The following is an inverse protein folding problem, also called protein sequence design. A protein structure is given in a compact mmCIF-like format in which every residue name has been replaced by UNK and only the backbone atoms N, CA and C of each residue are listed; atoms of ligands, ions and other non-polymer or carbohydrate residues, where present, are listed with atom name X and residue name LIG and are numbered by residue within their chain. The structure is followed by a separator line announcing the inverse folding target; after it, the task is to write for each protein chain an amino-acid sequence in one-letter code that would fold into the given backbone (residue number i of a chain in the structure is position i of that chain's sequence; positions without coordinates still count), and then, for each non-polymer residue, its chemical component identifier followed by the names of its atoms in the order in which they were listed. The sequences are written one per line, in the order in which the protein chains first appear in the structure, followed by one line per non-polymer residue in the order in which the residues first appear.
data_IF_538638422892
#
_entry.id   IF_538638422892
#
_cell.length_a   1.000
_cell.length_b   1.000
_cell.length_c   1.000
_cell.angle_alpha   90.00
_cell.angle_beta   90.00
_cell.angle_gamma   90.00
#
_symmetry.space_group_name_H-M   'P 1'
#
loop_
_entity.id
_entity.type
_entity.pdbx_description
1 polymer ?
#
# COMPACT_ATOMS: atom_id res chain seq x y z
N UNK A 1 -12.53 -12.91 0.65
CA UNK A 1 -11.49 -12.24 0.48
C UNK A 1 -10.94 -12.61 1.07
N UNK A 2 -9.52 -13.50 0.57
CA UNK A 2 -8.41 -14.58 1.07
C UNK A 2 -7.28 -14.08 1.13
N UNK A 3 -6.89 -12.78 0.46
CA UNK A 3 -5.61 -12.36 -0.65
C UNK A 3 -4.43 -12.28 0.45
N UNK A 4 -4.68 -12.01 1.83
CA UNK A 4 -3.84 -11.72 2.74
C UNK A 4 -3.21 -12.74 4.07
N UNK A 5 -3.72 -14.33 3.63
CA UNK A 5 -3.21 -14.73 4.33
C UNK A 5 -1.85 -15.39 4.64
N UNK A 6 -1.54 -15.01 5.85
CA UNK A 6 0.27 -15.51 5.70
C UNK A 6 1.11 -14.02 6.54
N UNK A 7 0.19 -13.22 6.00
CA UNK A 7 1.17 -11.53 6.73
C UNK A 7 0.99 -11.47 8.69
N UNK A 8 2.03 -11.71 9.00
CA UNK A 8 2.03 -11.17 10.65
C UNK A 8 1.44 -9.65 10.96
N UNK A 9 1.81 -8.86 9.97
CA UNK A 9 1.07 -7.47 9.70
C UNK A 9 -0.89 -7.44 9.19
N UNK A 10 -1.51 -6.67 10.10
CA UNK A 10 -2.51 -6.27 9.71
C UNK A 10 -2.85 -6.09 8.16
N UNK A 11 -3.98 -6.50 7.58
CA UNK A 11 -4.06 -6.26 5.66
C UNK A 11 -3.77 -4.61 5.95
N UNK A 12 -4.68 -4.18 6.95
CA UNK A 12 -4.75 -1.99 6.69
C UNK A 12 -3.07 -1.81 6.88
N UNK A 13 -2.75 -2.44 6.83
CA UNK A 13 -0.95 -1.75 7.37
C UNK A 13 -0.48 -1.59 5.72
N UNK A 14 -0.13 -3.01 4.91
CA UNK A 14 0.21 -3.19 4.05
C UNK A 14 -0.80 -2.25 2.62
N UNK A 15 -1.72 -2.11 3.07
CA UNK A 15 -2.73 -1.44 2.54
C UNK A 15 -1.86 0.12 2.62
N UNK A 16 -1.72 0.84 3.56
CA UNK A 16 -1.19 2.14 3.53
C UNK A 16 0.25 1.90 3.43
N UNK A 17 0.46 1.09 3.75
CA UNK A 17 2.92 1.35 3.15
C UNK A 17 2.62 1.38 1.60
N UNK A 18 1.49 0.21 0.47
CA UNK A 18 2.19 -0.11 -0.53
C UNK A 18 1.35 1.79 -1.40
N UNK A 19 -0.41 1.74 -1.00
CA UNK A 19 -0.98 3.43 -1.10
C UNK A 19 -0.19 4.66 -1.28
N UNK A 20 0.91 4.31 0.17
CA UNK A 20 1.97 5.96 0.15
C UNK A 20 2.86 5.56 -0.66
N UNK A 21 3.44 4.01 -0.88
CA UNK A 21 4.49 4.09 -2.38
C UNK A 21 3.87 4.26 -3.47
N UNK A 22 2.96 4.44 -3.59
CA UNK A 22 2.03 4.32 -5.35
C UNK A 22 1.65 5.85 -5.37
N UNK A 23 1.08 6.23 -3.97
CA UNK A 23 0.57 7.94 -4.26
C UNK A 23 1.62 8.64 -4.19
N UNK A 24 2.52 8.63 -3.36
CA UNK A 24 3.15 9.95 -3.10
C UNK A 24 4.38 9.66 -3.52
N UNK A 25 5.08 8.37 -4.42
CA UNK A 25 6.11 7.98 -4.72
C UNK A 25 7.59 7.98 -3.53
N UNK A 26 6.67 7.58 -2.47
CA UNK A 26 8.02 7.42 -1.33
C UNK A 26 9.08 6.41 -1.62
N UNK A 27 10.23 6.96 -0.98
CA UNK A 27 11.32 5.65 -1.15
C UNK A 27 10.44 4.57 -0.36
N UNK A 28 11.27 3.04 -0.48
CA UNK A 28 10.59 2.04 0.65
C UNK A 28 11.18 2.73 2.03
N UNK A 29 12.18 3.47 2.07
CA UNK A 29 12.75 4.01 3.41
C UNK A 29 11.94 4.92 3.89
N UNK A 30 11.53 5.69 3.58
CA UNK A 30 10.24 6.68 3.77
C UNK A 30 9.10 6.31 4.41
N UNK A 31 8.58 4.99 3.46
CA UNK A 31 7.37 4.11 4.07
C UNK A 31 7.88 3.72 4.96
N UNK A 32 8.65 3.35 5.44
CA UNK A 32 9.04 2.49 6.82
C UNK A 32 9.21 2.99 7.88
N UNK A 33 9.70 4.81 7.72
CA UNK A 33 9.87 5.97 8.78
C UNK A 33 8.84 6.28 9.24
N UNK A 34 7.96 6.71 7.92
CA UNK A 34 6.30 6.98 8.26
C UNK A 34 5.36 5.99 9.06
N UNK A 35 5.63 4.61 8.87
CA UNK A 35 5.20 3.41 9.79
C UNK A 35 5.62 3.52 10.76
N UNK A 36 6.94 3.81 11.33
CA UNK A 36 7.42 3.35 12.61
C UNK A 36 6.68 5.09 13.12
N UNK A 37 6.92 5.97 12.71
CA UNK A 37 6.17 7.50 13.04
C UNK A 37 4.58 7.10 14.20
N UNK A 38 4.15 5.86 12.86
CA UNK A 38 2.53 5.89 13.54
C UNK A 38 2.86 4.62 14.39
N UNK A 39 4.19 4.29 15.06
CA UNK A 39 3.63 3.34 16.06
C UNK A 39 4.46 1.77 15.38
N UNK A 40 4.42 1.46 13.77
CA UNK A 40 4.21 0.28 13.61
C UNK A 40 5.96 0.42 12.92
N UNK A 41 7.00 -0.19 13.45
CA UNK A 41 7.93 -0.70 13.08
C UNK A 41 8.45 -1.73 12.27
N UNK A 42 8.64 -1.42 11.02
CA UNK A 42 9.00 -2.51 9.74
C UNK A 42 10.44 -2.26 9.01
N UNK A 43 10.56 -3.22 8.56
CA UNK A 43 12.25 -3.29 7.99
C UNK A 43 11.68 -2.61 6.28
N UNK A 44 12.14 -1.69 5.56
CA UNK A 44 12.29 -1.46 4.22
C UNK A 44 12.14 -2.80 3.60
N UNK A 45 13.10 -3.42 3.32
CA UNK A 45 12.66 -5.15 2.52
C UNK A 45 11.07 -5.38 3.05
N UNK A 46 11.15 -5.47 3.93
CA UNK A 46 9.08 -5.77 4.20
C UNK A 46 8.35 -5.26 2.98
N UNK A 47 8.47 -4.10 3.09
CA UNK A 47 7.97 -2.67 2.43
C UNK A 47 8.17 -3.50 1.04
N UNK A 48 9.26 -3.71 0.29
CA UNK A 48 9.89 -4.29 -1.12
C UNK A 48 8.74 -5.31 -1.42
N UNK A 49 8.87 -6.04 -0.39
CA UNK A 49 8.07 -7.33 -0.69
C UNK A 49 6.11 -6.91 -0.41
N UNK A 50 5.80 -6.47 0.23
CA UNK A 50 4.53 -5.84 0.22
C UNK A 50 4.51 -5.01 -1.32
N UNK A 51 5.00 -4.29 -1.70
CA UNK A 51 4.83 -3.41 -2.68
C UNK A 51 5.20 -4.08 -4.29
N UNK A 52 6.17 -5.72 -3.87
CA UNK A 52 6.51 -6.35 -4.92
C UNK A 52 5.00 -7.94 -5.12
N UNK A 53 4.04 -7.71 -4.24
CA UNK A 53 3.30 -8.67 -3.98
C UNK A 53 1.75 -7.94 -4.14
N UNK A 54 1.80 -7.20 -3.99
CA UNK A 54 0.39 -6.47 -3.57
C UNK A 54 0.04 -4.93 -4.66
N UNK A 55 1.44 -4.50 -5.18
CA UNK A 55 1.52 -3.20 -5.92
C UNK A 55 0.78 -3.22 -6.87
N UNK A 56 0.58 -4.37 -8.00
CA UNK A 56 -0.07 -3.96 -9.06
C UNK A 56 -1.55 -4.24 -8.51
N UNK A 57 -1.55 -5.24 -7.73
CA UNK A 57 -3.27 -5.27 -7.10
C UNK A 57 -4.16 -4.12 -6.85
N UNK A 58 -3.17 -3.41 -5.72
CA UNK A 58 -3.77 -2.20 -5.32
C UNK A 58 -3.83 -1.06 -6.30
N UNK A 59 -2.57 -1.13 -7.40
CA UNK A 59 -2.38 -0.17 -8.28
C UNK A 59 -3.92 -0.42 -9.28
N UNK A 60 -4.68 -1.45 -9.68
CA UNK A 60 -5.40 -1.85 -10.27
C UNK A 60 -6.58 -1.34 -9.55
N UNK A 61 -6.77 -1.56 -8.39
CA UNK A 61 -8.23 -1.20 -7.98
C UNK A 61 -7.81 0.28 -7.60
N UNK A 62 -7.17 0.92 -7.36
CA UNK A 62 -6.84 2.23 -7.46
C UNK A 62 -7.34 2.92 -9.09
N UNK A 63 -6.55 2.76 -9.76
CA UNK A 63 -6.91 2.75 -11.51
C UNK A 63 -8.79 2.59 -11.91
N UNK A 64 -8.97 1.57 -11.26
CA UNK A 64 -11.14 1.26 -11.18
C UNK A 64 -11.67 2.50 -10.43
N UNK A 65 -11.27 2.91 -9.11
CA UNK A 65 -12.13 3.60 -8.26
C UNK A 65 -11.71 5.15 -9.39
N UNK A 66 -10.78 5.23 -9.82
CA UNK A 66 -10.72 6.72 -10.21
C UNK A 66 -11.62 6.52 -12.12
N UNK A 67 -11.48 5.80 -12.17
CA UNK A 67 -12.73 6.14 -13.62
C UNK A 67 -14.35 5.69 -13.13
N UNK A 68 -14.11 5.23 -12.04
CA UNK A 68 -15.56 5.45 -11.36
C UNK A 68 -15.60 7.04 -10.65
N UNK A 69 -14.78 7.68 -10.07
CA UNK A 69 -15.07 9.07 -10.13
C UNK A 69 -15.09 9.59 -11.45
N UNK A 70 -14.44 9.57 -12.27
CA UNK A 70 -14.51 10.50 -13.51
C UNK A 70 -16.24 10.34 -14.06
N UNK A 71 -16.78 9.38 -13.96
CA UNK A 71 -17.88 8.53 -14.63
C UNK A 71 -18.91 9.49 -14.06
N UNK A 72 -18.73 10.21 -12.92
CA UNK A 72 -19.43 10.72 -11.71
C UNK A 72 -19.75 12.20 -11.75
N UNK A 73 -18.62 12.53 -12.42
CA UNK A 73 -18.88 14.25 -13.23
C UNK A 73 -18.96 15.41 -12.06
N UNK A 74 -17.94 15.44 -11.12
CA UNK A 74 -18.03 16.67 -10.64
C UNK A 74 -16.60 17.38 -11.06
#
# INVERSE_FOLDING_TARGET
MKYFKGNQFKQNIILIAVGYYCRFSLSYRDVSETLKECGVSVHPTTVIHWVHEYGNLIYQMWKKKDKSTDLLGI
#
